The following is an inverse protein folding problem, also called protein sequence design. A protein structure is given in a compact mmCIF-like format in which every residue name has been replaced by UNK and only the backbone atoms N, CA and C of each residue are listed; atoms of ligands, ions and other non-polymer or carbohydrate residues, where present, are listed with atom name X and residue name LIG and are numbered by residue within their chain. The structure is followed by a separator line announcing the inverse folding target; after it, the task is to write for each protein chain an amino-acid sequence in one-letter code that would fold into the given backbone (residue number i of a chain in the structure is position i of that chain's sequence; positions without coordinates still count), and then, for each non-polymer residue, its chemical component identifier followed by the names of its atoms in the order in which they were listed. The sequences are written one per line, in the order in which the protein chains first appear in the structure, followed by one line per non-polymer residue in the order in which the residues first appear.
data_IF_683689885578
#
_entry.id   IF_683689885578
#
_cell.length_a   1.000
_cell.length_b   1.000
_cell.length_c   1.000
_cell.angle_alpha   90.00
_cell.angle_beta   90.00
_cell.angle_gamma   90.00
#
_symmetry.space_group_name_H-M   'P 1'
#
loop_
_entity.id
_entity.type
_entity.pdbx_description
1 polymer ?
#
# COMPACT_ATOMS: atom_id res chain seq x y z
N UNK A 1 20.98 -14.95 10.50
CA UNK A 1 20.76 -15.48 9.61
C UNK A 1 19.67 -14.58 8.52
N UNK A 2 20.03 -14.02 7.80
CA UNK A 2 19.46 -12.53 7.17
C UNK A 2 18.46 -13.23 6.24
N UNK A 3 16.85 -13.10 6.77
CA UNK A 3 15.74 -13.42 6.32
C UNK A 3 15.83 -12.54 4.80
N UNK A 4 15.68 -13.61 3.78
CA UNK A 4 15.85 -12.94 2.40
C UNK A 4 14.26 -12.46 2.16
N UNK A 5 13.84 -11.31 2.23
CA UNK A 5 12.73 -10.59 2.11
C UNK A 5 11.90 -10.79 0.54
N UNK A 6 10.68 -11.14 0.38
CA UNK A 6 10.55 -11.34 -0.92
C UNK A 6 10.18 -9.98 -1.31
N UNK A 7 9.19 -10.29 -2.84
CA UNK A 7 9.40 -8.97 -3.84
C UNK A 7 8.09 -8.15 -2.77
N UNK A 8 6.97 -9.27 -2.27
CA UNK A 8 6.07 -8.27 -1.92
C UNK A 8 6.00 -7.50 -0.60
N UNK A 9 6.73 -8.47 0.24
CA UNK A 9 7.57 -8.13 1.79
C UNK A 9 8.40 -6.77 1.54
N UNK A 10 9.47 -6.34 0.36
CA UNK A 10 9.69 -5.10 0.35
C UNK A 10 8.78 -4.26 -0.36
N UNK A 11 7.72 -4.40 -1.25
CA UNK A 11 6.81 -3.92 -1.55
C UNK A 11 5.96 -3.08 -0.05
N UNK A 12 5.59 -3.80 0.53
CA UNK A 12 5.09 -3.57 1.63
C UNK A 12 5.81 -2.83 2.69
N UNK A 13 7.05 -3.31 2.85
CA UNK A 13 8.25 -2.17 3.82
C UNK A 13 8.69 -0.69 3.05
N UNK A 14 8.15 -0.68 1.77
CA UNK A 14 8.33 0.81 0.92
C UNK A 14 7.05 1.25 0.91
N UNK A 15 5.84 0.93 1.18
CA UNK A 15 4.19 1.39 1.57
C UNK A 15 4.54 1.95 2.69
N UNK A 16 4.80 0.85 3.42
CA UNK A 16 4.73 1.86 5.09
C UNK A 16 5.81 3.03 5.00
N UNK A 17 6.70 2.80 4.76
CA UNK A 17 7.87 3.92 4.53
C UNK A 17 7.51 5.33 4.16
N UNK A 18 6.74 5.22 2.83
CA UNK A 18 6.53 6.41 2.19
C UNK A 18 5.33 6.99 2.51
N UNK A 19 4.24 6.22 3.78
CA UNK A 19 3.44 6.82 3.92
C UNK A 19 3.37 8.83 4.78
N UNK A 20 4.47 8.50 5.81
CA UNK A 20 4.41 9.89 6.49
C UNK A 20 4.75 11.00 5.48
N UNK A 21 5.75 10.24 4.49
CA UNK A 21 5.85 11.76 3.35
C UNK A 21 5.30 12.09 2.09
N UNK A 22 4.07 11.14 2.09
CA UNK A 22 2.99 11.51 1.09
C UNK A 22 2.03 12.52 2.23
N UNK A 23 2.19 12.79 3.18
CA UNK A 23 1.14 13.94 3.76
C UNK A 23 1.73 15.53 3.04
N UNK A 24 3.19 15.41 2.76
CA UNK A 24 3.62 17.06 2.69
C UNK A 24 3.83 16.69 1.04
N UNK A 25 4.57 15.76 0.48
CA UNK A 25 5.08 15.49 -0.77
C UNK A 25 4.42 14.95 -2.06
N UNK A 26 3.23 14.38 -1.62
CA UNK A 26 2.60 13.73 -2.25
C UNK A 26 3.03 12.44 -2.77
N UNK A 27 2.57 11.21 -3.87
CA UNK A 27 2.91 10.32 -4.40
C UNK A 27 4.11 10.49 -5.59
N UNK A 28 5.01 11.21 -4.52
CA UNK A 28 6.18 11.98 -5.86
C UNK A 28 7.13 10.70 -5.87
N UNK A 29 8.49 11.44 -6.84
CA UNK A 29 9.89 11.25 -6.76
C UNK A 29 10.60 11.21 -5.32
N UNK A 30 10.60 12.36 -4.67
CA UNK A 30 10.78 12.59 -3.57
C UNK A 30 10.51 12.01 -2.29
N UNK A 31 8.92 11.80 -2.33
CA UNK A 31 8.58 10.59 -1.39
C UNK A 31 9.12 9.59 -1.21
N UNK A 32 9.02 8.81 -2.55
CA UNK A 32 9.95 7.39 -2.96
C UNK A 32 11.47 7.32 -2.34
N UNK A 33 12.18 8.29 -2.92
CA UNK A 33 13.42 8.20 -2.52
C UNK A 33 13.61 8.07 -0.39
N UNK A 34 12.90 9.28 -0.28
CA UNK A 34 13.12 8.93 1.33
C UNK A 34 12.57 7.88 1.73
N UNK A 35 11.65 7.26 1.68
CA UNK A 35 10.79 5.82 2.05
C UNK A 35 12.07 4.41 1.60
N UNK A 36 12.57 4.89 0.46
CA UNK A 36 13.88 3.83 -0.08
C UNK A 36 15.05 3.73 1.12
N UNK A 37 15.44 5.79 0.98
CA UNK A 37 16.58 5.37 2.62
C UNK A 37 15.84 5.07 3.72
N UNK A 38 14.83 4.77 4.24
CA UNK A 38 14.58 4.32 5.08
C UNK A 38 14.12 3.02 5.92
N UNK A 39 13.81 2.07 4.23
CA UNK A 39 13.88 0.52 4.40
C UNK A 39 15.04 -0.20 4.56
N UNK A 40 16.60 -0.46 4.28
CA UNK A 40 17.85 -0.84 4.01
C UNK A 40 17.01 -1.10 2.58
N UNK A 41 16.77 -0.92 1.64
CA UNK A 41 16.50 -1.40 0.77
C UNK A 41 17.56 -1.03 -0.51
N UNK A 42 18.06 -1.63 -1.29
CA UNK A 42 18.87 -0.83 -2.65
C UNK A 42 17.61 -0.16 -3.63
N UNK A 43 18.55 1.40 -3.79
CA UNK A 43 17.27 1.89 -4.62
C UNK A 43 17.44 1.25 -6.07
N UNK A 44 18.07 0.47 -6.66
CA UNK A 44 17.98 -0.24 -7.67
C UNK A 44 16.71 -1.60 -8.01
N UNK A 45 17.01 -2.20 -6.75
CA UNK A 45 15.71 -3.32 -6.18
C UNK A 45 14.66 -2.66 -6.14
N UNK A 46 14.43 -1.43 -5.29
CA UNK A 46 13.15 -0.86 -5.10
C UNK A 46 12.87 -0.02 -6.43
N UNK A 47 12.94 0.44 -7.47
CA UNK A 47 12.97 0.92 -8.64
C UNK A 47 12.90 -0.58 -9.86
N UNK A 48 13.31 -1.84 -9.24
CA UNK A 48 12.91 -3.04 -10.63
C UNK A 48 11.37 -3.77 -9.63
N UNK A 49 10.94 -2.81 -8.39
CA UNK A 49 9.50 -3.19 -8.06
C UNK A 49 8.85 -2.81 -8.14
N UNK A 50 9.23 -1.28 -8.18
CA UNK A 50 8.09 -0.21 -8.22
C UNK A 50 9.09 0.34 -9.43
N UNK A 51 8.88 0.26 -10.68
CA UNK A 51 9.37 0.91 -12.16
C UNK A 51 8.65 2.45 -12.19
N UNK A 52 7.35 2.79 -11.77
CA UNK A 52 6.73 4.39 -11.19
C UNK A 52 7.17 4.66 -10.54
N UNK A 53 7.94 4.45 -9.14
CA UNK A 53 8.25 4.79 -8.19
C UNK A 53 7.06 4.66 -7.07
N UNK A 54 7.15 6.20 -6.64
CA UNK A 54 5.75 6.21 -6.10
C UNK A 54 4.77 5.75 -6.40
N UNK A 55 3.92 6.34 -7.88
CA UNK A 55 3.01 5.87 -8.40
C UNK A 55 2.45 4.43 -7.86
N UNK A 56 3.35 3.44 -8.34
CA UNK A 56 3.65 1.87 -8.17
C UNK A 56 2.76 1.69 -6.49
N UNK A 57 3.23 2.24 -5.61
CA UNK A 57 2.94 2.63 -4.28
C UNK A 57 1.46 3.19 -3.96
N UNK A 58 1.01 4.19 -4.34
CA UNK A 58 0.10 4.83 -4.61
C UNK A 58 -1.30 3.55 -4.84
N UNK A 59 -0.99 2.96 -5.98
CA UNK A 59 -1.58 1.73 -6.34
C UNK A 59 -1.67 0.79 -5.10
N UNK A 60 -0.83 0.31 -4.60
CA UNK A 60 -0.27 -0.44 -3.89
C UNK A 60 -1.55 -0.30 -2.58
N UNK A 61 -1.24 0.68 -2.40
CA UNK A 61 -2.18 1.95 -1.15
C UNK A 61 -3.38 1.44 -1.13
N UNK A 62 -3.96 2.01 -2.32
CA UNK A 62 -5.51 1.92 -3.00
C UNK A 62 -5.94 0.19 -2.98
N UNK A 63 -5.22 -0.47 -3.41
CA UNK A 63 -5.66 -2.18 -3.12
C UNK A 63 -5.42 -2.56 -1.69
N UNK A 64 -4.72 -2.40 -0.92
CA UNK A 64 -4.77 -2.69 0.27
C UNK A 64 -5.82 -1.77 0.93
N UNK A 65 -6.48 -0.91 1.16
CA UNK A 65 -7.75 -0.17 1.42
C UNK A 65 -9.16 -1.06 0.54
N UNK A 66 -8.85 -1.45 -1.01
CA UNK A 66 -9.87 -1.99 -1.12
C UNK A 66 -10.17 -4.06 -0.53
N UNK A 67 -8.80 -4.25 -0.36
CA UNK A 67 -8.67 -5.21 0.48
C UNK A 67 -9.51 -5.47 1.44
N UNK A 68 -8.93 -4.59 1.93
CA UNK A 68 -9.59 -4.09 3.89
C UNK A 68 -11.09 -4.21 4.16
N UNK A 69 -11.23 -3.18 3.46
CA UNK A 69 -12.95 -3.01 2.76
C UNK A 69 -13.71 -4.48 2.32
N UNK A 70 -13.04 -5.36 1.46
CA UNK A 70 -13.65 -6.09 1.13
C UNK A 70 -13.54 -7.21 2.26
N UNK A 71 -12.74 -8.04 2.81
CA UNK A 71 -12.42 -8.53 4.12
C UNK A 71 -13.53 -7.70 5.15
N UNK A 72 -13.77 -6.65 5.23
CA UNK A 72 -15.13 -6.57 6.46
C UNK A 72 -15.80 -6.56 5.81
N UNK A 73 -16.48 -6.03 4.67
CA UNK A 73 -17.68 -6.74 4.25
C UNK A 73 -18.16 -7.92 3.95
N UNK A 74 -17.00 -8.68 4.23
CA UNK A 74 -17.59 -10.24 4.11
C UNK A 74 -17.97 -10.82 5.35
N UNK A 75 -16.97 -10.08 6.39
CA UNK A 75 -17.57 -10.43 7.83
C UNK A 75 -19.09 -9.93 8.11
N UNK A 76 -19.77 -8.54 7.83
CA UNK A 76 -20.85 -8.15 8.02
C UNK A 76 -21.81 -9.36 7.77
N UNK A 77 -22.66 -9.45 8.78
CA UNK A 77 -23.96 -9.64 8.44
C UNK A 77 -25.31 -9.09 7.76
N UNK A 78 -25.30 -9.12 5.99
CA UNK A 78 -26.00 -8.18 5.66
C UNK A 78 -27.40 -9.07 5.44
N UNK A 79 -27.77 -9.98 6.18
CA UNK A 79 -29.25 -10.74 5.36
C UNK A 79 -30.32 -9.64 6.21
N UNK A 80 -30.07 -9.23 6.87
CA UNK A 80 -31.50 -8.27 7.34
C UNK A 80 -31.24 -7.25 7.12
N UNK A 81 -30.77 -6.74 6.08
CA UNK A 81 -30.66 -5.40 5.85
C UNK A 81 -31.48 -4.85 4.58
N UNK A 82 -32.53 -3.77 3.91
CA UNK A 82 -32.96 -3.83 2.44
C UNK A 82 -32.03 -3.65 2.01
N UNK A 83 -32.29 -3.35 0.69
CA UNK A 83 -31.38 -3.30 -0.46
C UNK A 83 -31.10 -2.04 -0.37
N UNK A 84 -31.29 -0.88 -0.13
CA UNK A 84 -31.10 0.31 0.35
C UNK A 84 -30.55 0.87 1.41
N UNK A 85 -30.54 0.03 2.76
CA UNK A 85 -29.71 0.28 3.69
C UNK A 85 -28.15 -0.39 3.68
N UNK A 86 -28.32 -1.94 2.70
CA UNK A 86 -26.58 -2.18 2.46
C UNK A 86 -26.10 -1.94 1.32
N UNK A 87 -26.61 -0.60 0.39
CA UNK A 87 -25.94 0.33 -0.32
C UNK A 87 -25.19 1.47 0.58
N UNK A 88 -25.63 2.05 2.17
CA UNK A 88 -25.52 3.25 2.73
C UNK A 88 -24.35 2.58 3.48
N UNK A 89 -24.26 1.05 3.32
CA UNK A 89 -23.11 0.57 4.65
C UNK A 89 -22.02 0.69 3.81
#
# INVERSE_FOLDING_TARGET
MSETRNVNEIKEALLEAILPHVIFDGWSPVAFEAAVAETDVELALANAICPRGATDLALAFHKRGDDAMVTRLKREDLSGLRFRDRIAT
#
